data_IF_102141460032
#
_entry.id   IF_102141460032
#
_cell.length_a   1.000
_cell.length_b   1.000
_cell.length_c   1.000
_cell.angle_alpha   90.00
_cell.angle_beta   90.00
_cell.angle_gamma   90.00
#
_symmetry.space_group_name_H-M   'P 1'
#
loop_
_entity.id
_entity.type
_entity.pdbx_description
1 polymer ?
#
# COMPACT_ATOMS: atom_id res chain seq x y z
N UNK A 1 -13.86 -25.66 1.21
CA UNK A 1 -13.87 -23.90 0.80
C UNK A 1 -14.86 -23.04 1.44
N UNK A 2 -15.23 -22.55 2.48
CA UNK A 2 -16.18 -21.65 2.31
C UNK A 2 -15.77 -20.58 1.51
N UNK A 3 -16.83 -20.41 1.02
CA UNK A 3 -16.70 -18.88 -0.24
C UNK A 3 -17.12 -17.42 0.32
N UNK A 4 -15.80 -16.83 1.14
CA UNK A 4 -16.20 -15.28 1.71
C UNK A 4 -17.03 -14.26 0.91
N UNK A 5 -16.98 -14.77 -0.72
CA UNK A 5 -16.91 -13.31 -1.53
C UNK A 5 -17.61 -14.78 -2.34
N UNK A 6 -19.19 -13.87 -3.16
CA UNK A 6 -19.64 -14.24 -3.93
C UNK A 6 -19.67 -13.37 -5.44
N UNK A 7 -19.47 -14.20 -6.29
CA UNK A 7 -20.21 -13.70 -8.00
C UNK A 7 -21.00 -14.05 -8.45
N UNK A 8 -21.77 -12.72 -8.72
CA UNK A 8 -23.16 -12.87 -9.12
C UNK A 8 -22.99 -12.34 -10.98
N UNK A 9 -22.93 -13.02 -11.65
CA UNK A 9 -23.29 -12.18 -13.01
C UNK A 9 -24.58 -12.22 -13.85
N UNK A 10 -25.85 -12.38 -13.06
CA UNK A 10 -26.52 -12.46 -13.61
C UNK A 10 -27.79 -11.29 -14.64
N UNK A 11 -26.90 -10.28 -14.05
CA UNK A 11 -26.98 -9.59 -14.83
C UNK A 11 -26.26 -9.09 -16.38
N UNK A 12 -25.55 -9.96 -16.57
CA UNK A 12 -24.71 -10.23 -17.67
C UNK A 12 -25.10 -11.07 -18.66
N UNK A 13 -25.96 -11.97 -18.28
CA UNK A 13 -26.70 -13.13 -18.86
C UNK A 13 -27.55 -12.72 -20.28
N UNK A 14 -28.05 -11.40 -20.03
CA UNK A 14 -28.77 -11.07 -21.51
C UNK A 14 -27.56 -10.60 -22.27
N UNK A 15 -26.42 -10.41 -22.01
CA UNK A 15 -25.80 -10.38 -23.39
C UNK A 15 -24.43 -11.12 -23.56
N UNK A 16 -24.18 -12.26 -22.47
CA UNK A 16 -23.32 -13.39 -22.79
C UNK A 16 -24.24 -14.68 -22.40
N UNK A 17 -24.50 -15.48 -23.32
CA UNK A 17 -24.72 -17.31 -22.91
C UNK A 17 -23.75 -17.73 -21.91
N UNK A 18 -24.26 -18.94 -20.99
CA UNK A 18 -23.97 -19.54 -20.05
C UNK A 18 -22.59 -20.53 -21.03
N UNK A 19 -23.27 -20.82 -22.64
CA UNK A 19 -23.09 -21.76 -22.86
C UNK A 19 -21.54 -20.82 -23.64
N UNK A 20 -21.20 -19.72 -23.63
CA UNK A 20 -19.56 -19.25 -24.45
C UNK A 20 -18.99 -18.85 -23.14
N UNK A 21 -19.63 -18.91 -22.04
CA UNK A 21 -18.67 -19.19 -20.54
C UNK A 21 -18.05 -20.51 -20.35
N UNK A 22 -19.16 -21.49 -20.79
CA UNK A 22 -18.31 -22.80 -20.51
C UNK A 22 -17.46 -22.76 -21.31
N UNK A 23 -17.50 -22.80 -22.62
CA UNK A 23 -16.52 -23.10 -23.94
C UNK A 23 -15.02 -22.24 -23.20
N UNK A 24 -15.17 -21.05 -22.51
CA UNK A 24 -13.61 -20.67 -21.71
C UNK A 24 -13.05 -21.81 -21.02
N UNK A 25 -13.78 -22.47 -20.20
CA UNK A 25 -12.61 -23.69 -19.44
C UNK A 25 -11.69 -24.06 -19.72
N UNK A 26 -11.32 -24.79 -21.02
CA UNK A 26 -10.02 -25.15 -21.30
C UNK A 26 -9.07 -24.12 -20.88
N UNK A 27 -9.07 -23.21 -21.14
CA UNK A 27 -8.08 -21.74 -21.48
C UNK A 27 -7.74 -21.35 -19.99
N UNK A 28 -9.47 -21.36 -19.30
CA UNK A 28 -8.83 -21.21 -17.88
C UNK A 28 -8.17 -22.46 -17.04
N UNK A 29 -8.28 -23.45 -17.17
CA UNK A 29 -7.45 -24.53 -16.71
C UNK A 29 -6.26 -23.83 -17.60
N UNK A 30 -5.62 -24.33 -19.05
CA UNK A 30 -4.25 -23.81 -19.08
C UNK A 30 -3.80 -22.60 -18.08
N UNK A 31 -4.65 -21.45 -17.77
CA UNK A 31 -4.45 -20.39 -17.52
C UNK A 31 -3.89 -20.69 -15.78
N UNK A 32 -4.60 -21.28 -15.35
CA UNK A 32 -4.54 -21.87 -14.12
C UNK A 32 -3.00 -22.53 -13.64
N UNK A 33 -3.05 -23.76 -15.17
CA UNK A 33 -1.41 -24.69 -14.49
C UNK A 33 -0.41 -23.50 -15.08
N UNK A 34 -0.23 -22.65 -15.99
CA UNK A 34 0.73 -22.06 -16.16
C UNK A 34 1.15 -20.99 -14.83
N UNK A 35 0.03 -20.79 -13.78
CA UNK A 35 0.20 -19.58 -12.78
C UNK A 35 0.78 -20.60 -11.72
N UNK A 36 0.58 -21.53 -11.42
CA UNK A 36 0.89 -22.59 -10.22
C UNK A 36 2.19 -23.35 -10.54
N UNK A 37 2.49 -23.42 -11.90
CA UNK A 37 3.66 -24.05 -12.28
C UNK A 37 4.52 -22.94 -12.73
N UNK A 38 4.08 -21.93 -12.28
CA UNK A 38 5.51 -20.27 -12.95
C UNK A 38 5.94 -20.59 -14.09
N UNK A 39 5.23 -20.93 -14.58
CA UNK A 39 5.59 -20.95 -16.52
C UNK A 39 4.80 -19.55 -16.98
N UNK A 40 5.48 -19.45 -18.73
CA UNK A 40 4.69 -18.27 -19.25
C UNK A 40 5.37 -16.60 -19.35
N UNK A 41 4.75 -16.14 -20.15
CA UNK A 41 5.65 -14.71 -19.41
C UNK A 41 5.38 -13.71 -18.06
N UNK A 42 6.51 -13.43 -17.38
CA UNK A 42 6.18 -13.09 -16.01
C UNK A 42 6.35 -13.75 -15.20
N UNK A 43 6.17 -15.15 -15.12
CA UNK A 43 6.62 -16.13 -14.23
C UNK A 43 7.78 -15.84 -12.93
N UNK A 44 8.20 -14.46 -12.97
CA UNK A 44 9.37 -14.07 -12.21
C UNK A 44 8.43 -13.26 -11.34
N UNK A 45 7.32 -13.12 -11.35
CA UNK A 45 6.69 -11.85 -10.63
C UNK A 45 5.26 -13.01 -10.01
N UNK A 46 5.71 -13.96 -9.75
CA UNK A 46 4.24 -14.76 -9.07
C UNK A 46 4.06 -14.96 -7.79
N UNK A 47 5.19 -14.40 -7.14
CA UNK A 47 5.55 -14.56 -5.25
C UNK A 47 4.17 -13.79 -4.97
N UNK A 48 3.16 -13.33 -5.31
CA UNK A 48 1.77 -13.00 -4.30
C UNK A 48 1.16 -14.53 -4.21
N UNK A 49 1.24 -15.04 -5.29
CA UNK A 49 0.12 -16.61 -5.19
C UNK A 49 0.02 -17.09 -4.16
N UNK A 50 1.42 -17.40 -3.51
CA UNK A 50 1.41 -18.30 -2.14
C UNK A 50 1.72 -17.39 -1.27
N UNK A 51 1.57 -16.00 -1.12
CA UNK A 51 2.12 -14.95 -0.12
C UNK A 51 1.55 -15.20 0.97
N UNK A 52 0.23 -15.20 1.02
CA UNK A 52 -1.02 -15.39 2.53
C UNK A 52 -0.67 -16.61 3.21
N UNK A 53 -0.44 -17.87 2.61
CA UNK A 53 0.38 -18.81 3.29
C UNK A 53 1.80 -18.60 3.56
N UNK A 54 2.99 -18.23 3.27
CA UNK A 54 3.91 -17.91 3.03
C UNK A 54 4.71 -16.67 3.49
N UNK A 55 4.39 -15.66 3.64
CA UNK A 55 4.79 -14.64 3.78
C UNK A 55 5.90 -14.79 5.43
N UNK A 56 6.18 -13.97 5.42
CA UNK A 56 7.96 -14.00 6.99
C UNK A 56 7.32 -13.49 7.71
N UNK A 57 6.46 -14.39 8.91
CA UNK A 57 6.24 -14.11 9.83
C UNK A 57 7.10 -13.57 10.68
N UNK A 58 8.31 -13.65 10.80
CA UNK A 58 9.55 -12.36 11.82
C UNK A 58 8.62 -10.70 11.41
N UNK A 59 8.94 -10.92 9.89
CA UNK A 59 8.88 -9.90 9.62
C UNK A 59 7.25 -9.26 9.97
N UNK A 60 6.67 -9.58 9.97
CA UNK A 60 5.09 -9.26 10.28
C UNK A 60 5.27 -8.85 12.02
N UNK A 61 5.78 -10.02 12.51
CA UNK A 61 6.13 -9.27 14.02
C UNK A 61 6.73 -7.89 14.18
N UNK A 62 7.87 -7.96 13.27
CA UNK A 62 8.56 -6.88 13.36
C UNK A 62 7.43 -5.33 13.05
N UNK A 63 6.93 -5.73 12.08
CA UNK A 63 5.71 -4.63 11.56
C UNK A 63 4.76 -4.37 12.53
N UNK A 64 4.23 -5.17 12.81
CA UNK A 64 2.95 -4.98 14.22
C UNK A 64 4.20 -4.08 15.69
N UNK A 65 5.49 -4.36 15.89
CA UNK A 65 6.28 -3.71 16.57
C UNK A 65 6.38 -2.54 16.01
N UNK A 66 7.02 -2.64 14.93
CA UNK A 66 7.14 -0.89 14.91
C UNK A 66 5.90 -0.01 14.28
N UNK A 67 4.95 -0.35 14.25
CA UNK A 67 3.24 0.55 13.98
C UNK A 67 3.22 0.39 15.69
N UNK A 68 3.46 -0.01 16.62
CA UNK A 68 3.27 0.06 17.80
C UNK A 68 4.09 1.13 18.56
N UNK A 69 5.58 0.97 18.12
CA UNK A 69 6.44 2.11 18.59
C UNK A 69 5.98 3.24 18.17
N UNK A 70 5.45 3.81 16.94
CA UNK A 70 4.74 4.89 15.96
C UNK A 70 3.79 5.49 16.50
N UNK A 71 2.64 4.64 17.32
CA UNK A 71 1.51 4.80 18.30
C UNK A 71 1.80 5.28 19.13
N UNK A 72 2.96 5.29 19.73
CA UNK A 72 3.17 6.17 21.61
C UNK A 72 4.04 7.04 20.84
N UNK A 73 5.12 7.16 19.70
CA UNK A 73 5.67 8.84 19.51
C UNK A 73 5.18 9.59 18.74
N UNK A 74 4.60 9.34 17.76
CA UNK A 74 3.94 9.98 16.72
C UNK A 74 2.63 10.08 17.01
N UNK A 75 2.16 11.38 16.40
CA UNK A 75 0.73 11.90 16.31
C UNK A 75 0.98 11.76 14.59
N UNK A 76 1.34 11.61 13.73
CA UNK A 76 1.49 11.71 12.10
C UNK A 76 2.26 10.74 11.68
N UNK A 77 1.68 9.59 11.05
CA UNK A 77 2.76 8.88 10.12
C UNK A 77 2.63 9.12 8.20
N UNK A 78 3.82 9.44 7.71
CA UNK A 78 3.90 10.57 6.69
C UNK A 78 4.14 9.26 5.97
N UNK A 79 3.68 8.41 4.95
CA UNK A 79 4.02 7.35 3.88
C UNK A 79 4.69 8.30 2.69
N UNK A 80 5.85 7.93 2.14
CA UNK A 80 6.40 8.17 1.13
C UNK A 80 6.26 7.78 -0.02
N UNK A 81 5.27 7.59 -0.72
CA UNK A 81 5.20 6.18 -2.01
C UNK A 81 4.51 6.58 -2.73
N UNK A 82 4.42 5.80 -4.18
CA UNK A 82 3.48 6.36 -5.50
C UNK A 82 3.10 4.57 -6.05
N UNK A 83 2.23 5.15 -6.85
CA UNK A 83 1.72 3.90 -8.07
C UNK A 83 0.73 2.71 -6.70
N UNK A 84 1.82 1.44 -6.82
CA UNK A 84 1.49 -0.19 -5.96
C UNK A 84 1.90 0.76 -4.54
N UNK A 85 2.85 1.34 -4.20
CA UNK A 85 3.56 1.61 -2.84
C UNK A 85 2.50 2.66 -2.12
N UNK A 86 1.50 3.39 -2.30
CA UNK A 86 0.57 4.06 -2.10
C UNK A 86 -0.88 4.04 -1.96
N UNK A 87 -1.10 3.44 -3.55
CA UNK A 87 -2.65 2.94 -3.46
C UNK A 87 -2.88 2.09 -2.57
N UNK A 88 -2.80 0.49 -2.63
CA UNK A 88 -2.92 -0.37 -1.58
C UNK A 88 -3.09 -0.14 -0.13
N UNK A 89 -2.22 0.41 0.32
CA UNK A 89 -2.36 1.34 1.78
C UNK A 89 -3.40 2.12 1.83
N UNK A 90 -3.46 3.65 0.91
CA UNK A 90 -4.37 4.21 0.97
C UNK A 90 -6.37 3.32 1.09
N UNK A 91 -6.11 2.65 -0.28
CA UNK A 91 -7.20 1.40 -0.07
C UNK A 91 -7.88 0.83 1.43
N UNK A 92 -6.83 0.62 1.44
CA UNK A 92 -7.59 -0.27 2.99
C UNK A 92 -7.70 0.56 4.03
N UNK A 93 -6.73 1.87 4.33
CA UNK A 93 -7.37 2.79 5.18
C UNK A 93 -8.50 3.46 5.20
N UNK A 94 -8.75 3.52 3.84
CA UNK A 94 -10.07 4.42 3.95
C UNK A 94 -11.15 3.38 3.77
N UNK A 95 -10.97 2.72 3.29
CA UNK A 95 -12.27 1.13 3.27
C UNK A 95 -12.55 0.80 4.66
N UNK A 96 -11.13 0.63 5.62
CA UNK A 96 -11.58 -0.22 7.13
C UNK A 96 -11.69 1.26 8.42
N UNK A 97 -11.44 2.04 8.20
CA UNK A 97 -10.86 2.79 9.16
C UNK A 97 -13.04 3.88 8.53
N UNK A 98 -13.08 4.50 9.90
CA UNK A 98 -14.35 5.28 10.35
C UNK A 98 -13.75 6.67 8.54
N UNK A 99 -14.87 7.64 8.19
CA UNK A 99 -14.88 7.90 7.45
C UNK A 99 -14.00 9.85 7.75
N UNK A 100 -14.17 10.44 8.78
CA UNK A 100 -13.11 11.18 9.06
C UNK A 100 -12.29 10.67 10.11
N UNK A 101 -11.59 9.60 9.90
CA UNK A 101 -10.77 8.87 10.83
C UNK A 101 -9.09 9.97 11.49
N UNK A 102 -9.16 11.13 9.96
CA UNK A 102 -8.31 11.88 10.42
C UNK A 102 -8.32 13.15 11.52
N UNK A 103 -9.71 13.29 12.14
CA UNK A 103 -10.34 14.17 12.95
C UNK A 103 -10.17 13.44 14.36
N UNK A 104 -10.02 11.81 14.30
CA UNK A 104 -10.65 10.91 15.17
C UNK A 104 -9.77 9.89 15.65
N UNK A 105 -8.71 9.77 15.24
CA UNK A 105 -7.39 8.92 14.97
C UNK A 105 -6.40 9.39 16.03
N UNK A 106 -5.74 8.46 17.04
CA UNK A 106 -4.80 8.88 17.76
C UNK A 106 -3.82 9.32 16.76
N UNK A 107 -3.66 8.71 15.88
CA UNK A 107 -2.42 8.58 14.75
C UNK A 107 -3.06 8.91 13.38
N UNK A 108 -2.48 9.94 12.69
CA UNK A 108 -3.18 10.14 11.61
C UNK A 108 -2.10 9.64 10.43
N UNK A 109 -2.48 9.29 9.66
CA UNK A 109 -1.94 8.80 8.19
C UNK A 109 -1.92 9.84 7.21
N UNK A 110 -0.58 10.13 6.72
CA UNK A 110 -1.14 11.28 5.39
C UNK A 110 0.26 10.64 4.69
N UNK A 111 0.47 10.88 3.18
CA UNK A 111 0.84 10.86 1.99
C UNK A 111 1.42 11.74 1.39
N UNK A 112 2.72 11.54 0.56
CA UNK A 112 3.81 12.16 0.44
C UNK A 112 4.32 11.61 -1.20
N UNK A 113 4.81 12.20 -1.89
CA UNK A 113 5.91 11.55 -2.82
C UNK A 113 4.30 10.87 -4.02
N UNK A 114 3.32 11.01 -3.72
CA UNK A 114 2.02 10.58 -4.68
C UNK A 114 2.60 11.79 -5.92
N UNK A 115 2.53 12.69 -5.97
CA UNK A 115 2.39 13.68 -7.17
C UNK A 115 3.92 14.48 -6.88
N UNK A 116 4.34 15.47 -7.63
CA UNK A 116 5.65 16.49 -8.14
C UNK A 116 4.74 18.07 -7.23
N UNK A 117 3.43 17.85 -6.74
CA UNK A 117 3.33 19.34 -5.80
C UNK A 117 3.72 19.74 -5.12
N UNK A 118 4.67 21.13 -5.55
CA UNK A 118 5.41 22.19 -4.29
C UNK A 118 4.68 22.65 -3.40
N UNK A 119 3.02 23.09 -3.99
CA UNK A 119 2.37 23.69 -2.62
C UNK A 119 1.89 22.52 -1.72
N UNK A 120 1.23 21.21 -2.00
CA UNK A 120 1.08 20.06 -1.65
C UNK A 120 2.32 20.16 -0.63
N UNK A 121 3.21 19.63 -1.37
CA UNK A 121 4.34 18.97 -0.21
C UNK A 121 4.54 20.76 0.94
N UNK A 122 4.47 22.06 0.99
CA UNK A 122 4.78 22.68 1.64
C UNK A 122 3.48 22.65 2.83
N UNK A 123 2.10 22.62 2.29
CA UNK A 123 0.94 22.16 3.12
C UNK A 123 1.87 21.52 4.20
N UNK A 124 1.89 20.49 3.52
CA UNK A 124 2.48 18.88 4.67
C UNK A 124 3.64 19.69 5.24
N UNK A 125 4.78 19.96 5.23
CA UNK A 125 5.65 20.82 5.64
C UNK A 125 5.10 21.52 6.71
N UNK A 126 4.31 22.29 6.82
CA UNK A 126 3.31 23.37 7.98
C UNK A 126 2.57 23.26 8.80
N UNK A 127 2.22 21.27 8.45
CA UNK A 127 1.35 20.76 9.22
C UNK A 127 2.27 19.80 10.20
N UNK A 128 3.64 19.52 9.77
CA UNK A 128 4.57 18.81 10.38
C UNK A 128 5.43 19.02 11.25
N UNK A 129 5.46 20.73 11.15
CA UNK A 129 6.51 21.39 12.21
C UNK A 129 6.42 21.14 13.35
N UNK A 130 4.87 21.66 13.69
CA UNK A 130 4.48 21.56 15.03
C UNK A 130 3.56 20.32 15.53
N UNK A 131 4.39 19.19 14.74
CA UNK A 131 3.41 17.87 15.31
C UNK A 131 4.49 16.78 15.29
N UNK A 132 4.41 15.92 16.56
CA UNK A 132 5.08 14.43 15.85
C UNK A 132 5.12 13.05 14.92
N UNK A 133 5.75 12.85 14.10
CA UNK A 133 5.97 12.06 13.39
C UNK A 133 7.02 11.27 12.85
N UNK A 134 6.58 10.11 12.18
CA UNK A 134 7.44 9.25 11.52
C UNK A 134 7.07 9.51 10.05
N UNK A 135 8.26 8.72 9.49
CA UNK A 135 8.19 8.74 7.95
C UNK A 135 8.79 6.98 7.47
N UNK A 136 7.60 6.93 6.68
CA UNK A 136 7.42 5.36 6.27
C UNK A 136 7.79 5.88 4.70
N UNK A 137 8.92 5.44 4.28
CA UNK A 137 9.24 5.59 2.80
C UNK A 137 9.21 4.32 1.93
N UNK A 138 8.71 4.29 1.07
CA UNK A 138 8.31 3.00 0.30
C UNK A 138 8.57 3.04 -1.00
N UNK A 139 10.01 2.80 -1.58
CA UNK A 139 9.90 2.22 -3.26
C UNK A 139 11.00 1.49 -3.23
N UNK A 140 11.13 0.48 -4.00
CA UNK A 140 11.56 -1.36 -4.74
C UNK A 140 12.79 -0.96 -5.21
N UNK A 141 12.47 0.75 -5.74
CA UNK A 141 14.05 0.89 -6.59
C UNK A 141 14.90 1.88 -6.02
N UNK A 142 14.13 2.23 -5.14
CA UNK A 142 14.90 3.97 -4.11
C UNK A 142 15.14 5.08 -5.16
N UNK A 143 14.87 4.46 -6.24
CA UNK A 143 14.78 5.92 -7.67
C UNK A 143 13.73 6.78 -8.14
N UNK A 144 12.90 5.86 -7.66
CA UNK A 144 11.03 6.92 -8.06
C UNK A 144 11.29 8.19 -7.75
N UNK A 145 11.57 8.83 -8.81
CA UNK A 145 11.37 10.08 -8.82
C UNK A 145 10.40 11.31 -7.77
N UNK A 146 9.44 10.83 -7.84
CA UNK A 146 8.44 11.55 -7.01
C UNK A 146 8.46 11.52 -5.38
N UNK A 147 8.71 10.12 -5.05
CA UNK A 147 9.01 9.73 -3.22
C UNK A 147 10.70 9.92 -3.43
N UNK A 148 11.12 10.06 -3.91
CA UNK A 148 12.99 10.23 -3.84
C UNK A 148 13.12 11.83 -3.29
N UNK A 149 12.30 12.84 -3.97
CA UNK A 149 12.09 14.45 -3.83
C UNK A 149 11.55 14.44 -2.71
N UNK A 150 10.03 14.33 -2.28
CA UNK A 150 9.41 14.12 -1.25
C UNK A 150 10.68 14.04 0.17
N UNK A 151 11.31 12.77 -0.05
CA UNK A 151 11.99 11.99 0.81
C UNK A 151 12.94 12.80 1.43
N UNK A 152 13.81 13.40 0.28
CA UNK A 152 14.94 14.63 0.85
C UNK A 152 14.15 15.58 1.12
N UNK A 153 13.25 16.35 0.79
CA UNK A 153 12.84 17.28 1.71
C UNK A 153 12.20 16.87 2.73
N UNK A 154 11.52 15.97 3.19
CA UNK A 154 10.89 15.52 4.81
C UNK A 154 11.91 14.94 5.44
N UNK A 155 13.22 14.41 4.63
CA UNK A 155 14.63 13.51 5.74
C UNK A 155 15.10 15.22 6.07
N UNK A 156 15.26 15.82 5.48
CA UNK A 156 15.84 17.61 6.14
C UNK A 156 14.86 17.73 6.94
N UNK A 157 14.04 18.06 7.10
CA UNK A 157 12.62 18.72 7.84
C UNK A 157 12.37 17.42 9.44
N UNK A 158 12.70 16.10 9.01
CA UNK A 158 12.71 15.32 10.23
C UNK A 158 14.68 15.72 11.11
N UNK A 159 15.72 15.49 10.66
CA UNK A 159 16.73 16.03 10.81
C UNK A 159 16.95 17.20 11.58
N UNK A 160 16.57 18.22 10.85
CA UNK A 160 16.20 19.76 11.52
C UNK A 160 15.91 19.66 12.97
N UNK A 161 14.32 18.94 13.11
CA UNK A 161 13.52 19.08 14.21
C UNK A 161 14.07 17.99 15.31
N UNK A 162 14.83 16.54 15.09
CA UNK A 162 15.10 15.53 16.05
C UNK A 162 16.50 15.43 16.07
N UNK A 163 17.24 16.00 15.22
CA UNK A 163 18.69 16.08 15.34
C UNK A 163 19.08 14.47 14.77
N UNK A 164 20.09 14.39 14.04
CA UNK A 164 20.17 12.82 13.14
C UNK A 164 20.68 11.46 13.80
N UNK A 165 20.63 11.51 15.66
CA UNK A 165 20.79 10.69 16.36
C UNK A 165 19.69 9.73 16.45
N UNK A 166 18.23 11.52 16.73
CA UNK A 166 17.50 10.49 16.91
C UNK A 166 15.70 10.70 15.71
N UNK A 167 16.22 10.90 14.37
CA UNK A 167 15.70 11.34 12.83
C UNK A 167 15.75 9.67 12.69
#
# INVERSE_FOLDING_TARGET
MEKYVKLDYRNALPFISEQEIQNYKPFVETCHHLLHEKKGAGSDFLGWLDWPERYDKEEFDRILKAATKIRRDSKILVVIGIGGSYLGAKAAIEALSHHFYQLKDDVKVLFAGQNISSSYLHDLIDVLKDTDFSINVISKSGTTTEPAIAFRVLKKLLEDKYGKEEA
#
